data_IF_951198782959
#
_entry.id   IF_951198782959
#
_cell.length_a   1.000
_cell.length_b   1.000
_cell.length_c   1.000
_cell.angle_alpha   90.00
_cell.angle_beta   90.00
_cell.angle_gamma   90.00
#
_symmetry.space_group_name_H-M   'P 1'
#
loop_
_entity.id
_entity.type
_entity.pdbx_description
1 polymer ?
#
# COMPACT_ATOMS: atom_id res chain seq x y z
N UNK A 1 -2.93 32.61 10.47
CA UNK A 1 -1.47 31.42 10.10
C UNK A 1 -1.96 30.25 10.15
N UNK A 2 -0.99 29.35 9.17
CA UNK A 2 -1.22 28.24 8.27
C UNK A 2 -1.97 27.11 9.26
N UNK A 3 -1.02 26.96 11.03
CA UNK A 3 -1.37 26.26 12.02
C UNK A 3 -2.73 26.60 12.33
N UNK A 4 -3.45 27.73 12.36
CA UNK A 4 -5.00 27.79 13.29
C UNK A 4 -6.05 27.21 11.97
N UNK A 5 -5.01 27.37 10.70
CA UNK A 5 -6.19 27.04 9.46
C UNK A 5 -6.09 25.30 9.65
N UNK A 6 -5.27 24.89 9.93
CA UNK A 6 -5.26 23.37 10.10
C UNK A 6 -6.19 22.50 11.45
N UNK A 7 -6.05 23.32 12.55
CA UNK A 7 -6.80 23.26 13.99
C UNK A 7 -8.42 23.51 13.23
N UNK A 8 -8.38 24.36 12.70
CA UNK A 8 -10.04 25.03 12.00
C UNK A 8 -10.52 23.99 11.39
N UNK A 9 -9.74 23.16 10.23
CA UNK A 9 -10.42 22.23 9.57
C UNK A 9 -10.73 21.19 10.26
N UNK A 10 -10.22 20.52 11.33
CA UNK A 10 -10.02 19.26 12.37
C UNK A 10 -10.34 18.56 11.36
N UNK A 11 -9.02 18.09 10.73
CA UNK A 11 -9.15 17.27 9.63
C UNK A 11 -9.09 15.43 10.30
N UNK A 12 -9.57 14.83 9.56
CA UNK A 12 -9.95 13.23 9.93
C UNK A 12 -9.40 12.29 8.99
N UNK A 13 -8.43 11.91 9.00
CA UNK A 13 -7.24 10.84 8.28
C UNK A 13 -8.25 9.58 8.27
N UNK A 14 -8.25 9.03 7.05
CA UNK A 14 -9.04 7.52 6.72
C UNK A 14 -8.24 7.00 6.14
N UNK A 15 -7.83 5.88 7.05
CA UNK A 15 -7.04 4.66 6.37
C UNK A 15 -7.79 3.48 5.81
N UNK A 16 -7.44 3.77 4.22
CA UNK A 16 -8.35 2.18 3.73
C UNK A 16 -7.42 1.66 3.20
N UNK A 17 -7.60 0.25 3.43
CA UNK A 17 -6.94 -1.12 3.42
C UNK A 17 -7.65 -2.14 2.28
N UNK A 18 -7.01 -2.51 1.26
CA UNK A 18 -7.47 -3.32 0.34
C UNK A 18 -6.83 -4.95 0.43
N UNK A 19 -7.49 -5.89 0.13
CA UNK A 19 -6.69 -7.33 0.65
C UNK A 19 -5.71 -7.24 -0.94
N UNK A 20 -6.91 -6.97 -2.30
CA UNK A 20 -6.25 -7.07 -3.56
C UNK A 20 -6.20 -5.61 -3.87
N UNK A 21 -5.59 -4.60 -4.70
CA UNK A 21 -5.53 -4.11 -4.92
C UNK A 21 -6.13 -3.93 -6.35
N UNK A 22 -7.61 -3.70 -6.95
CA UNK A 22 -8.07 -3.78 -8.37
C UNK A 22 -7.40 -3.01 -9.30
N UNK A 23 -6.40 -2.58 -9.14
CA UNK A 23 -5.51 -1.58 -10.11
C UNK A 23 -3.98 -2.23 -10.48
N UNK A 24 -3.77 -3.10 -9.28
CA UNK A 24 -2.37 -3.53 -9.03
C UNK A 24 -1.58 -3.76 -10.73
N UNK A 25 -2.07 -4.38 -11.25
CA UNK A 25 -1.55 -4.76 -12.62
C UNK A 25 -0.90 -3.21 -13.01
N UNK A 26 -2.01 -2.58 -13.16
CA UNK A 26 -1.77 -1.28 -13.96
C UNK A 26 -0.20 -0.36 -13.50
N UNK A 27 -0.63 0.05 -12.07
CA UNK A 27 0.17 0.08 -11.22
C UNK A 27 1.52 -0.38 -11.12
N UNK A 28 1.48 -1.56 -10.97
CA UNK A 28 2.79 -2.11 -11.42
C UNK A 28 3.61 -1.72 -12.58
N UNK A 29 2.64 -1.93 -13.98
CA UNK A 29 3.35 -1.31 -14.96
C UNK A 29 3.70 0.12 -15.11
N UNK A 30 3.01 0.90 -14.47
CA UNK A 30 3.54 2.56 -14.29
C UNK A 30 4.86 2.35 -13.28
N UNK A 31 4.96 1.81 -12.37
CA UNK A 31 6.29 1.72 -11.50
C UNK A 31 7.36 1.23 -12.25
N UNK A 32 7.22 0.16 -13.57
CA UNK A 32 8.17 -0.38 -13.95
C UNK A 32 8.85 0.49 -15.13
N UNK A 33 8.22 1.10 -15.95
CA UNK A 33 8.52 2.64 -16.90
C UNK A 33 8.89 3.26 -16.29
N UNK A 34 8.06 3.82 -14.83
CA UNK A 34 9.04 5.04 -14.46
C UNK A 34 10.60 4.49 -14.08
N UNK A 35 10.63 3.70 -13.27
CA UNK A 35 11.76 2.90 -12.87
C UNK A 35 13.04 3.04 -14.37
N UNK A 36 12.45 2.02 -15.44
CA UNK A 36 13.08 2.03 -16.71
C UNK A 36 13.27 3.11 -17.56
N UNK A 37 12.44 4.36 -17.49
CA UNK A 37 12.89 5.04 -18.19
C UNK A 37 12.74 6.72 -17.85
N UNK A 38 12.47 6.83 -16.27
CA UNK A 38 12.49 7.88 -15.81
C UNK A 38 11.16 8.52 -15.45
N UNK A 39 9.95 8.18 -16.53
CA UNK A 39 8.73 8.72 -16.35
C UNK A 39 7.84 7.76 -17.40
N UNK A 40 6.35 7.75 -16.53
CA UNK A 40 5.64 7.47 -17.45
C UNK A 40 4.52 8.08 -17.48
N UNK A 41 4.37 8.16 -19.24
CA UNK A 41 2.84 9.35 -20.18
C UNK A 41 1.62 8.11 -20.11
N UNK A 42 0.51 8.26 -19.23
CA UNK A 42 -0.31 7.26 -18.93
C UNK A 42 -1.07 7.51 -21.09
N UNK A 43 -1.43 6.50 -21.24
CA UNK A 43 -2.45 5.99 -22.94
C UNK A 43 -3.33 6.73 -22.05
N UNK A 44 -3.98 7.12 -23.74
CA UNK A 44 -5.48 7.90 -23.69
C UNK A 44 -6.49 7.11 -22.96
N UNK A 45 -7.55 7.13 -22.43
CA UNK A 45 -8.02 7.21 -21.28
C UNK A 45 -8.05 5.40 -20.16
N UNK A 46 -6.49 5.58 -20.12
CA UNK A 46 -5.86 5.10 -18.67
C UNK A 46 -7.08 5.51 -17.72
N UNK A 47 -7.35 6.65 -17.00
CA UNK A 47 -7.34 6.94 -15.80
C UNK A 47 -8.82 6.48 -16.13
N UNK A 48 -9.62 6.46 -16.94
CA UNK A 48 -11.24 5.98 -17.02
C UNK A 48 -10.97 4.46 -16.38
N UNK A 49 -10.00 3.62 -17.17
CA UNK A 49 -10.02 2.26 -17.10
C UNK A 49 -9.73 1.78 -15.48
N UNK A 50 -8.84 2.40 -15.19
CA UNK A 50 -8.44 2.79 -13.59
C UNK A 50 -9.66 2.70 -12.80
N UNK A 51 -10.30 4.03 -13.36
CA UNK A 51 -11.82 4.35 -12.37
C UNK A 51 -12.83 3.07 -12.33
N UNK A 52 -12.80 2.55 -13.80
CA UNK A 52 -13.82 1.41 -13.71
C UNK A 52 -13.18 0.18 -13.05
N UNK A 53 -11.70 -0.31 -13.01
CA UNK A 53 -11.54 -1.30 -12.28
C UNK A 53 -11.28 -1.13 -10.60
N UNK A 54 -11.26 0.16 -10.49
CA UNK A 54 -11.77 0.61 -8.81
C UNK A 54 -13.33 0.16 -8.64
N UNK A 55 -13.79 0.93 -9.07
CA UNK A 55 -15.26 0.16 -8.80
C UNK A 55 -15.75 -1.29 -9.04
N UNK A 56 -15.45 -1.76 -10.00
CA UNK A 56 -15.76 -3.10 -10.20
C UNK A 56 -14.91 -4.00 -10.04
N UNK A 57 -13.34 -4.23 -10.04
CA UNK A 57 -13.14 -5.32 -9.62
C UNK A 57 -13.10 -5.75 -8.47
N UNK A 58 -12.57 -7.21 -7.95
CA UNK A 58 -12.30 -8.04 -7.03
C UNK A 58 -11.61 -7.54 -6.16
N UNK A 59 -11.85 -6.93 -4.81
CA UNK A 59 -10.92 -6.24 -4.20
C UNK A 59 -10.59 -7.05 -2.74
N UNK A 60 -11.22 -8.40 -2.48
CA UNK A 60 -11.03 -9.18 -1.22
C UNK A 60 -12.09 -8.43 -0.24
N UNK A 61 -11.20 -8.10 0.94
CA UNK A 61 -11.78 -7.72 2.23
C UNK A 61 -11.01 -6.17 1.85
N UNK A 62 -12.14 -5.36 2.73
CA UNK A 62 -12.25 -4.01 2.35
C UNK A 62 -12.55 -3.29 3.88
N UNK A 63 -10.99 -2.54 4.25
CA UNK A 63 -11.05 -2.18 5.68
C UNK A 63 -10.69 -0.53 5.49
N UNK A 64 -11.77 0.36 5.71
CA UNK A 64 -12.07 1.55 6.37
C UNK A 64 -11.69 2.00 7.65
N UNK A 65 -10.86 2.68 8.26
CA UNK A 65 -10.60 2.76 9.65
C UNK A 65 -10.37 4.79 9.76
N UNK A 66 -11.70 5.32 10.39
CA UNK A 66 -11.23 6.54 10.70
C UNK A 66 -10.15 6.57 11.23
N UNK A 67 -9.23 7.83 11.61
CA UNK A 67 -9.06 7.82 12.55
C UNK A 67 -9.00 8.84 13.67
N UNK A 68 -8.32 9.17 14.73
CA UNK A 68 -8.41 10.50 15.46
C UNK A 68 -8.48 11.69 14.63
N UNK A 69 -8.73 12.66 14.75
CA UNK A 69 -8.49 13.86 14.20
C UNK A 69 -6.91 14.57 14.51
N UNK A 70 -6.55 14.96 14.04
CA UNK A 70 -5.25 15.57 13.78
C UNK A 70 -4.88 16.60 15.10
N UNK A 71 -3.59 16.58 15.68
CA UNK A 71 -4.17 17.70 16.98
C UNK A 71 -2.15 18.02 16.78
N UNK A 72 -2.17 18.99 16.78
CA UNK A 72 -0.37 19.53 16.82
C UNK A 72 -0.22 21.19 16.67
N UNK A 73 0.89 21.69 16.41
CA UNK A 73 1.22 22.82 15.94
C UNK A 73 1.89 22.56 14.54
N UNK A 74 1.31 22.87 13.80
CA UNK A 74 2.18 22.65 12.07
C UNK A 74 2.08 23.92 11.71
N UNK A 75 3.42 24.18 10.87
CA UNK A 75 4.21 25.39 10.59
C UNK A 75 4.51 25.59 9.14
N UNK A 76 4.30 23.80 8.77
CA UNK A 76 4.27 23.53 6.85
C UNK A 76 3.53 22.48 6.72
N UNK A 77 2.79 22.46 5.17
CA UNK A 77 2.27 21.24 4.80
C UNK A 77 3.08 20.06 4.99
N UNK A 78 4.22 19.74 5.33
CA UNK A 78 5.16 18.74 5.09
C UNK A 78 5.13 18.04 6.76
N UNK A 79 4.59 18.97 7.51
CA UNK A 79 4.65 18.43 8.73
C UNK A 79 2.85 17.75 9.30
N UNK A 80 2.38 18.61 8.44
CA UNK A 80 1.30 17.79 8.33
C UNK A 80 0.47 16.24 7.39
N UNK A 81 1.16 16.23 6.30
CA UNK A 81 1.86 15.38 5.54
C UNK A 81 1.97 13.96 6.57
N UNK A 82 3.42 14.09 7.17
CA UNK A 82 4.14 13.22 8.07
C UNK A 82 3.06 12.94 8.91
N UNK A 83 2.42 13.78 9.78
CA UNK A 83 1.09 13.51 10.90
C UNK A 83 0.33 12.48 10.01
N UNK A 84 -0.40 12.65 9.06
CA UNK A 84 -1.32 12.06 8.01
C UNK A 84 -0.70 10.42 7.85
N UNK A 85 0.33 10.42 7.22
CA UNK A 85 1.15 9.48 7.00
C UNK A 85 1.06 8.17 7.98
N UNK A 86 1.71 9.17 9.31
CA UNK A 86 1.71 8.59 10.87
C UNK A 86 0.50 7.66 11.17
N UNK A 87 -0.33 8.51 11.01
CA UNK A 87 -2.27 8.04 11.07
C UNK A 87 -2.90 6.98 10.30
N UNK A 88 -2.08 7.16 8.71
CA UNK A 88 -2.79 5.82 8.04
C UNK A 88 -2.06 4.70 7.82
N UNK A 89 -0.57 4.93 7.71
CA UNK A 89 0.33 3.93 8.38
C UNK A 89 -0.15 3.12 9.47
N UNK A 90 -0.21 3.34 10.61
CA UNK A 90 -0.21 3.08 11.33
C UNK A 90 -1.88 1.85 12.29
N UNK A 91 -2.80 3.03 11.36
CA UNK A 91 -4.32 2.01 11.36
C UNK A 91 -4.67 1.36 10.06
N UNK A 92 -3.35 1.21 9.24
CA UNK A 92 -4.03 0.55 7.78
C UNK A 92 -3.74 -0.94 8.22
N UNK A 93 -5.05 -2.49 7.94
CA UNK A 93 -5.17 -3.24 8.13
C UNK A 93 -4.58 -4.19 7.32
N UNK A 94 -3.27 -5.06 7.92
CA UNK A 94 -2.77 -5.75 6.61
C UNK A 94 -3.48 -7.32 6.53
N UNK A 95 -3.46 -7.31 5.80
CA UNK A 95 -3.64 -8.73 4.96
C UNK A 95 -2.95 -9.91 4.69
N UNK A 96 -3.33 -11.10 4.89
CA UNK A 96 -2.40 -12.00 4.05
C UNK A 96 -1.07 -12.02 2.71
N UNK A 97 -2.49 -11.58 1.96
CA UNK A 97 -1.72 -10.54 0.68
C UNK A 97 -0.75 -10.21 0.50
N UNK A 98 -0.47 -8.96 2.21
CA UNK A 98 0.82 -8.57 2.30
C UNK A 98 2.15 -9.42 2.72
N UNK A 99 2.05 -10.06 3.64
CA UNK A 99 2.88 -10.85 4.03
C UNK A 99 3.24 -11.83 3.01
N UNK A 100 2.50 -12.86 1.87
CA UNK A 100 2.63 -13.06 1.37
C UNK A 100 3.70 -12.75 -0.03
N UNK A 101 3.74 -11.55 -0.63
CA UNK A 101 4.35 -10.64 -1.21
C UNK A 101 5.67 -10.42 -0.29
N UNK A 102 5.82 -9.97 0.87
CA UNK A 102 6.45 -9.39 1.45
C UNK A 102 7.74 -10.90 1.38
N UNK A 103 7.20 -12.35 1.63
CA UNK A 103 7.85 -13.46 1.83
C UNK A 103 8.80 -13.81 0.56
N UNK A 104 8.41 -13.08 -0.67
CA UNK A 104 8.96 -13.44 -2.27
C UNK A 104 9.86 -12.62 -2.65
N UNK A 105 9.66 -11.27 -1.56
CA UNK A 105 11.08 -10.51 -2.01
C UNK A 105 12.76 -10.74 -1.37
N UNK A 106 13.65 -11.06 -2.16
CA UNK A 106 14.74 -10.92 -2.10
C UNK A 106 15.63 -9.77 -1.05
N UNK A 107 15.31 -8.78 -1.54
CA UNK A 107 15.76 -7.57 -1.39
C UNK A 107 16.27 -7.19 0.34
N UNK A 108 17.16 -6.69 0.75
CA UNK A 108 17.77 -7.47 1.85
C UNK A 108 16.75 -6.01 3.16
N UNK A 109 16.00 -5.07 2.93
CA UNK A 109 15.22 -4.33 3.35
C UNK A 109 14.03 -4.91 3.99
N UNK A 110 13.67 -5.61 2.98
CA UNK A 110 12.69 -6.47 3.12
C UNK A 110 12.62 -7.95 3.82
N UNK A 111 13.56 -8.37 3.71
CA UNK A 111 14.04 -9.47 4.07
C UNK A 111 14.20 -9.15 5.75
N UNK A 112 15.27 -8.47 5.98
CA UNK A 112 14.62 -7.78 7.51
C UNK A 112 13.57 -7.98 8.09
N UNK A 113 12.37 -7.16 7.86
CA UNK A 113 11.30 -6.98 8.09
C UNK A 113 10.45 -8.36 8.13
N UNK A 114 10.58 -9.12 7.10
CA UNK A 114 10.46 -10.35 7.01
C UNK A 114 10.54 -11.40 7.83
N UNK A 115 11.82 -11.22 8.28
CA UNK A 115 12.30 -12.26 9.85
C UNK A 115 11.37 -11.98 11.10
N UNK A 116 10.88 -10.74 11.29
CA UNK A 116 10.35 -10.15 12.20
C UNK A 116 9.14 -10.41 12.10
N UNK A 117 8.72 -10.64 10.82
CA UNK A 117 6.95 -11.00 10.72
C UNK A 117 6.68 -12.43 10.64
N UNK A 118 7.39 -13.41 10.13
CA UNK A 118 7.10 -14.83 9.69
C UNK A 118 6.42 -15.46 10.30
N UNK A 119 6.93 -15.09 11.87
CA UNK A 119 6.03 -16.12 13.28
C UNK A 119 4.54 -16.16 12.69
N UNK A 120 4.10 -14.43 12.81
CA UNK A 120 2.91 -14.05 12.84
C UNK A 120 2.04 -14.30 11.44
N UNK A 121 3.09 -14.00 10.29
CA UNK A 121 2.69 -14.85 8.84
C UNK A 121 2.30 -16.27 9.29
N UNK A 122 2.75 -17.22 10.20
CA UNK A 122 2.52 -18.45 10.14
C UNK A 122 1.33 -18.80 10.97
N UNK A 123 0.71 -18.03 11.66
CA UNK A 123 -0.53 -17.77 12.39
C UNK A 123 -1.69 -17.47 11.43
N UNK A 124 -1.77 -16.93 9.93
CA UNK A 124 -2.73 -16.71 9.45
C UNK A 124 -2.82 -16.95 7.88
N UNK A 125 -1.52 -17.95 7.64
CA UNK A 125 -1.68 -18.44 6.38
C UNK A 125 -2.32 -19.42 6.24
N UNK A 126 -2.82 -19.50 4.73
CA UNK A 126 -4.00 -20.05 4.37
C UNK A 126 -3.58 -20.73 2.67
N UNK A 127 -3.13 -22.07 2.18
CA UNK A 127 -3.43 -22.67 1.20
C UNK A 127 -4.33 -21.90 0.23
N UNK A 128 -5.37 -21.42 0.99
CA UNK A 128 -6.42 -20.57 -0.44
C UNK A 128 -5.96 -19.35 -0.50
N UNK A 129 -5.79 -18.36 0.40
CA UNK A 129 -5.12 -17.15 0.41
C UNK A 129 -3.75 -16.78 -0.51
N UNK A 130 -2.61 -18.22 -0.35
CA UNK A 130 -1.37 -18.34 -1.35
C UNK A 130 -1.94 -18.53 -2.44
N UNK A 131 -2.71 -19.44 -2.80
CA UNK A 131 -3.32 -19.99 -4.29
C UNK A 131 -3.51 -18.61 -4.88
N UNK A 132 -4.62 -18.05 -4.57
CA UNK A 132 -4.91 -16.60 -4.49
C UNK A 132 -4.30 -15.58 -5.19
N UNK A 133 -3.34 -15.37 -4.16
CA UNK A 133 -2.41 -14.67 -4.41
C UNK A 133 -1.55 -14.70 -5.61
N UNK A 134 -0.91 -16.34 -5.49
CA UNK A 134 -0.42 -16.71 -6.76
C UNK A 134 -0.89 -16.88 -8.27
N UNK A 135 -2.41 -16.96 -7.98
CA UNK A 135 -3.42 -16.53 -9.17
C UNK A 135 -3.14 -15.26 -10.11
N UNK A 136 -3.19 -14.21 -8.94
CA UNK A 136 -3.32 -12.65 -9.47
C UNK A 136 -1.66 -12.48 -9.72
N UNK A 137 -0.33 -12.59 -9.22
CA UNK A 137 0.74 -12.43 -9.72
C UNK A 137 0.98 -13.11 -10.82
N UNK A 138 0.31 -14.52 -11.63
CA UNK A 138 0.65 -15.24 -12.80
C UNK A 138 0.14 -14.05 -13.95
N UNK A 139 -0.97 -13.41 -13.35
CA UNK A 139 -1.35 -12.19 -14.63
C UNK A 139 -0.23 -10.92 -14.76
N UNK A 140 0.66 -11.09 -13.40
CA UNK A 140 1.43 -9.88 -14.22
C UNK A 140 2.78 -10.37 -14.64
N UNK A 141 2.86 -9.35 -15.60
CA UNK A 141 4.10 -9.63 -16.94
C UNK A 141 5.39 -10.16 -15.69
N UNK A 142 6.25 -10.91 -16.15
CA UNK A 142 7.45 -11.22 -15.44
C UNK A 142 8.24 -10.14 -14.92
N UNK A 143 8.74 -9.28 -15.64
CA UNK A 143 9.34 -7.51 -15.80
C UNK A 143 8.61 -7.01 -14.99
N UNK A 144 7.22 -6.83 -14.34
CA UNK A 144 6.25 -5.76 -13.41
C UNK A 144 6.47 -6.58 -12.10
N UNK A 145 6.72 -7.90 -12.42
CA UNK A 145 6.42 -8.61 -10.62
C UNK A 145 7.40 -8.44 -9.68
N UNK A 146 8.54 -7.77 -9.64
CA UNK A 146 9.46 -6.78 -8.54
C UNK A 146 8.59 -5.64 -8.34
N UNK A 147 7.68 -4.98 -8.89
CA UNK A 147 7.19 -3.64 -8.58
C UNK A 147 5.65 -4.56 -7.90
N UNK A 148 5.18 -5.12 -8.59
CA UNK A 148 3.36 -5.42 -7.82
C UNK A 148 3.76 -6.27 -6.50
N UNK A 149 5.02 -6.78 -6.01
CA UNK A 149 4.62 -7.62 -4.80
C UNK A 149 5.82 -6.29 -4.12
N UNK A 150 5.96 -5.41 -4.24
CA UNK A 150 6.76 -4.67 -3.55
C UNK A 150 5.59 -3.59 -3.16
N UNK A 151 4.65 -3.22 -3.71
CA UNK A 151 3.36 -2.63 -4.16
C UNK A 151 2.87 -3.26 -2.29
N UNK A 152 2.10 -4.55 -2.64
CA UNK A 152 1.68 -5.18 -1.68
C UNK A 152 2.51 -5.40 -0.17
N UNK A 153 3.76 -5.87 -0.25
CA UNK A 153 5.13 -5.50 0.94
C UNK A 153 4.81 -4.49 1.51
N UNK A 154 5.18 -3.22 0.78
CA UNK A 154 5.13 -1.34 1.17
C UNK A 154 4.84 -1.57 2.34
N UNK A 155 2.82 -1.71 2.93
CA UNK A 155 2.71 -1.45 4.46
C UNK A 155 3.50 -2.28 5.43
N UNK A 156 3.64 -2.90 5.19
CA UNK A 156 4.80 -4.33 6.68
C UNK A 156 5.92 -3.03 6.28
N UNK A 157 6.57 -2.82 5.70
CA UNK A 157 8.38 -2.06 5.67
C UNK A 157 7.87 -0.60 6.10
N UNK A 158 7.41 0.15 5.47
CA UNK A 158 6.35 1.22 6.16
C UNK A 158 6.11 1.37 7.91
N UNK A 159 5.40 0.41 7.81
CA UNK A 159 4.54 0.39 9.63
C UNK A 159 6.47 0.18 10.66
N UNK A 160 7.19 -0.81 10.22
CA UNK A 160 8.30 -1.54 10.48
C UNK A 160 9.19 0.57 10.61
N UNK A 161 9.35 0.75 10.07
CA UNK A 161 9.91 2.03 9.59
C UNK A 161 9.63 2.84 10.75
N UNK A 162 8.32 3.21 11.17
CA UNK A 162 7.51 3.97 12.05
C UNK A 162 7.61 3.72 13.70
N UNK A 163 8.16 2.30 13.55
CA UNK A 163 8.70 1.91 14.91
C UNK A 163 10.10 2.40 15.39
N UNK A 164 11.15 2.28 14.88
CA UNK A 164 12.15 2.49 14.82
C UNK A 164 12.53 3.94 15.62
#
# INVERSE_FOLDING_TARGET
>A
PFGELIEFLNIVPVSISYEYDPCDLLKAKELYYIDQTGSYTKPEGEDLISLAKGLGEFKGEVNLRFCEPIKGSFETPDQVADELDRHILSNYHVYPSNYIALSQIEDSAYRQVWLKLKDRYAEIASQEKETEFANRLDRCPTEHRPYFLKMYANPLVCRDNLRT
#
